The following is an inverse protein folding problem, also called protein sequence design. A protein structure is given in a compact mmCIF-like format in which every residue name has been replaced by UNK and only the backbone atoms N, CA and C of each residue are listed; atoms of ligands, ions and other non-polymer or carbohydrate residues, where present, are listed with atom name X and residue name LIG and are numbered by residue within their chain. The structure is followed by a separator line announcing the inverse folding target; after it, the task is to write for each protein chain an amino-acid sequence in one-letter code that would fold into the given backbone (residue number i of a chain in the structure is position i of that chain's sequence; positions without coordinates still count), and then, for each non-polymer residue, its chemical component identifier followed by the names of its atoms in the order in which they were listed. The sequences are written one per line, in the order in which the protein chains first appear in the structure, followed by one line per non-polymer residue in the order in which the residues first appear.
data_IF_220318475005
#
_entry.id   IF_220318475005
#
_cell.length_a   1.000
_cell.length_b   1.000
_cell.length_c   1.000
_cell.angle_alpha   90.00
_cell.angle_beta   90.00
_cell.angle_gamma   90.00
#
_symmetry.space_group_name_H-M   'P 1'
#
loop_
_entity.id
_entity.type
_entity.pdbx_description
1 polymer ?
#
# COMPACT_ATOMS: atom_id res chain seq x y z
N UNK A 1 4.35 21.14 -44.55
CA UNK A 1 4.06 19.84 -45.40
C UNK A 1 4.11 18.99 -44.81
N UNK A 2 3.38 17.87 -43.84
CA UNK A 2 3.14 16.63 -43.54
C UNK A 2 4.00 16.48 -42.25
N UNK A 3 4.02 16.03 -41.14
CA UNK A 3 2.34 15.01 -40.25
C UNK A 3 3.01 14.00 -40.96
N UNK A 4 2.84 12.83 -40.00
CA UNK A 4 2.00 11.83 -39.66
C UNK A 4 3.55 10.42 -38.32
N UNK A 5 2.81 10.83 -37.58
CA UNK A 5 2.13 9.94 -36.38
C UNK A 5 2.82 8.63 -36.25
N UNK A 6 3.40 8.65 -35.04
CA UNK A 6 3.18 7.26 -34.23
C UNK A 6 3.10 7.03 -33.00
N UNK A 7 1.36 7.34 -33.37
CA UNK A 7 0.69 6.76 -31.63
C UNK A 7 0.07 5.25 -31.58
N UNK A 8 0.73 4.84 -30.53
CA UNK A 8 0.96 3.56 -29.96
C UNK A 8 -0.43 3.55 -29.26
N UNK A 9 -1.05 3.45 -28.90
CA UNK A 9 -2.35 2.57 -28.24
C UNK A 9 -2.06 2.71 -27.09
N UNK A 10 -2.39 3.62 -26.47
CA UNK A 10 -3.50 3.29 -24.81
C UNK A 10 -5.19 2.97 -24.96
N UNK A 11 -5.81 2.27 -24.10
CA UNK A 11 -7.25 2.00 -24.07
C UNK A 11 -6.98 0.43 -25.16
N UNK A 12 -7.32 -0.56 -24.81
CA UNK A 12 -8.43 -1.35 -24.08
C UNK A 12 -8.75 -2.79 -23.53
N UNK A 13 -8.54 -2.79 -22.37
CA UNK A 13 -9.77 -3.59 -21.48
C UNK A 13 -10.45 -2.75 -20.70
N UNK A 14 -11.87 -3.18 -21.05
CA UNK A 14 -13.34 -2.42 -20.50
C UNK A 14 -13.47 -3.68 -19.27
N UNK A 15 -13.66 -3.58 -18.51
CA UNK A 15 -14.54 -3.98 -16.51
C UNK A 15 -14.58 -5.65 -17.58
N UNK A 16 -13.48 -6.35 -17.08
CA UNK A 16 -13.91 -8.07 -16.50
C UNK A 16 -14.17 -7.94 -14.98
N UNK A 17 -15.21 -7.48 -14.96
CA UNK A 17 -16.14 -8.10 -13.95
C UNK A 17 -17.13 -9.54 -14.12
N UNK A 18 -15.99 -10.88 -13.49
CA UNK A 18 -16.51 -11.85 -14.06
C UNK A 18 -15.82 -13.33 -14.21
N UNK A 19 -14.34 -12.96 -14.01
CA UNK A 19 -13.58 -14.26 -14.14
C UNK A 19 -13.08 -14.46 -12.25
N UNK A 20 -13.68 -14.48 -11.78
CA UNK A 20 -12.92 -14.38 -10.20
C UNK A 20 -11.67 -13.89 -9.88
N UNK A 21 -11.36 -13.00 -10.83
CA UNK A 21 -10.00 -12.47 -10.37
C UNK A 21 -9.85 -10.78 -10.42
N UNK A 22 -8.45 -10.75 -9.61
CA UNK A 22 -8.11 -9.46 -9.59
C UNK A 22 -7.03 -8.99 -10.21
N UNK A 23 -6.94 -8.02 -10.78
CA UNK A 23 -5.18 -7.04 -11.13
C UNK A 23 -4.92 -6.15 -10.31
N UNK A 24 -3.91 -5.89 -10.08
CA UNK A 24 -3.32 -4.31 -10.23
C UNK A 24 -2.73 -3.80 -11.30
N UNK A 25 -3.14 -2.54 -11.83
CA UNK A 25 -2.62 -1.72 -12.54
C UNK A 25 -1.19 -0.97 -12.10
N UNK A 26 -0.03 -0.69 -11.74
CA UNK A 26 0.97 0.16 -11.30
C UNK A 26 1.88 1.36 -12.39
N UNK A 27 1.13 1.88 -12.48
CA UNK A 27 1.25 3.50 -12.98
C UNK A 27 2.81 3.78 -12.92
N UNK A 28 3.67 3.99 -14.59
CA UNK A 28 4.62 4.80 -14.10
C UNK A 28 5.11 5.82 -13.24
N UNK A 29 6.25 5.55 -12.76
CA UNK A 29 6.29 6.90 -12.14
C UNK A 29 6.17 8.47 -12.63
N UNK A 30 6.11 9.44 -11.66
CA UNK A 30 5.09 10.72 -12.57
C UNK A 30 6.18 11.60 -11.65
N UNK A 31 6.86 12.59 -12.35
CA UNK A 31 8.19 13.23 -12.11
C UNK A 31 6.96 14.99 -12.01
N UNK A 32 7.66 15.87 -11.20
CA UNK A 32 7.25 17.14 -11.42
C UNK A 32 7.91 18.25 -10.98
N UNK A 33 8.63 19.28 -10.86
CA UNK A 33 9.34 20.42 -9.78
C UNK A 33 7.86 20.70 -8.98
N UNK A 34 9.07 20.88 -7.58
CA UNK A 34 8.27 21.77 -6.87
C UNK A 34 8.44 23.11 -6.31
N UNK A 35 9.32 23.74 -7.51
CA UNK A 35 9.71 25.15 -7.26
C UNK A 35 8.21 26.07 -7.28
N UNK A 36 7.41 25.75 -7.28
CA UNK A 36 5.95 26.98 -6.73
C UNK A 36 6.10 27.46 -5.75
N UNK A 37 5.96 25.82 -5.18
CA UNK A 37 5.78 25.42 -3.08
C UNK A 37 6.10 25.83 -2.36
N UNK A 38 5.92 26.24 -1.93
CA UNK A 38 6.57 27.71 -0.70
C UNK A 38 7.26 26.95 0.50
N UNK A 39 8.75 26.72 0.75
CA UNK A 39 9.36 25.76 1.37
C UNK A 39 10.30 24.35 1.05
N UNK A 40 9.72 23.82 -0.40
CA UNK A 40 9.82 22.94 -1.21
C UNK A 40 10.22 23.04 -2.84
N UNK A 41 10.95 24.19 -2.63
CA UNK A 41 11.53 24.67 -3.87
C UNK A 41 12.68 24.17 -4.96
N UNK A 42 12.92 23.36 -3.82
CA UNK A 42 14.14 22.40 -4.23
C UNK A 42 14.26 20.87 -4.70
N UNK A 43 12.70 20.96 -4.14
CA UNK A 43 12.19 19.69 -4.62
C UNK A 43 11.58 18.97 -5.73
N UNK A 44 11.86 17.85 -5.87
CA UNK A 44 10.83 17.04 -7.02
C UNK A 44 9.84 16.01 -6.57
N UNK A 45 8.87 16.34 -7.01
CA UNK A 45 7.79 15.80 -6.63
C UNK A 45 8.04 14.11 -7.21
N UNK A 46 7.60 13.17 -6.42
CA UNK A 46 7.59 12.04 -7.39
C UNK A 46 6.24 11.52 -7.04
N UNK A 47 5.70 10.63 -7.70
CA UNK A 47 4.55 10.30 -7.29
C UNK A 47 4.49 8.93 -8.24
N UNK A 48 3.58 7.95 -7.71
CA UNK A 48 2.96 6.61 -8.40
C UNK A 48 1.89 6.01 -7.71
N UNK A 49 0.80 5.64 -8.69
CA UNK A 49 -0.21 4.76 -8.55
C UNK A 49 -0.22 3.26 -8.75
N UNK A 50 -0.89 2.74 -7.81
CA UNK A 50 -1.60 1.19 -8.09
C UNK A 50 -2.79 1.25 -7.90
N UNK A 51 -3.14 0.26 -9.00
CA UNK A 51 -5.22 0.84 -9.11
C UNK A 51 -5.71 -0.44 -9.01
N UNK A 52 -6.39 -1.24 -8.30
CA UNK A 52 -7.06 -2.33 -8.28
C UNK A 52 -8.23 -2.63 -9.21
N UNK A 53 -8.59 -3.95 -10.20
CA UNK A 53 -9.32 -4.07 -11.04
C UNK A 53 -9.73 -5.42 -10.63
N UNK A 54 -11.16 -5.67 -11.01
CA UNK A 54 -12.00 -6.70 -10.28
C UNK A 54 -12.20 -6.96 -9.24
N UNK A 55 -12.02 -5.81 -8.39
CA UNK A 55 -12.66 -5.92 -7.19
C UNK A 55 -13.81 -4.96 -7.23
N UNK A 56 -15.20 -5.25 -6.92
CA UNK A 56 -16.49 -4.76 -6.57
C UNK A 56 -16.50 -3.66 -6.32
N UNK A 57 -15.34 -2.75 -5.27
CA UNK A 57 -15.11 -0.86 -5.21
C UNK A 57 -13.58 -0.79 -6.06
N UNK A 58 -13.50 -0.38 -6.98
CA UNK A 58 -12.13 0.01 -7.41
C UNK A 58 -11.51 1.11 -6.69
N UNK A 59 -10.35 0.45 -5.95
CA UNK A 59 -9.60 0.95 -5.21
C UNK A 59 -8.31 1.57 -5.67
N UNK A 60 -7.48 2.67 -5.67
CA UNK A 60 -6.38 3.28 -5.62
C UNK A 60 -5.55 3.34 -4.67
N UNK A 61 -4.44 2.94 -4.62
CA UNK A 61 -3.13 3.52 -3.69
C UNK A 61 -2.39 4.37 -4.14
N UNK A 62 -1.87 4.96 -3.79
CA UNK A 62 -0.65 6.20 -4.63
C UNK A 62 0.53 6.47 -3.50
N UNK A 63 1.29 6.16 -3.74
CA UNK A 63 2.77 6.79 -3.10
C UNK A 63 3.13 8.19 -4.04
N UNK A 64 3.54 9.02 -2.78
CA UNK A 64 3.45 10.51 -3.56
C UNK A 64 4.64 11.49 -2.22
N UNK A 65 5.43 11.56 -2.94
CA UNK A 65 6.98 12.65 -1.88
C UNK A 65 7.72 13.72 -2.73
N UNK A 66 7.97 14.57 -2.25
CA UNK A 66 9.43 15.28 -2.56
C UNK A 66 10.45 14.68 -2.02
N UNK A 67 11.60 14.60 -3.47
CA UNK A 67 13.07 14.38 -3.16
C UNK A 67 13.74 15.60 -3.74
N UNK A 68 14.82 15.33 -3.03
CA UNK A 68 16.42 16.48 -3.33
C UNK A 68 17.52 15.71 -4.28
N UNK A 69 18.05 16.08 -4.81
CA UNK A 69 19.57 15.16 -5.48
C UNK A 69 20.49 15.77 -4.25
N UNK A 70 20.55 16.33 -3.57
CA UNK A 70 21.65 16.87 -2.60
C UNK A 70 21.26 16.20 -1.16
N UNK A 71 20.54 15.17 -1.14
CA UNK A 71 20.03 14.57 0.18
C UNK A 71 18.96 13.08 -0.36
N UNK A 72 19.59 12.55 -0.87
CA UNK A 72 19.36 11.20 -1.30
C UNK A 72 18.87 10.20 0.59
N UNK A 73 18.29 9.28 0.38
CA UNK A 73 17.79 8.72 1.26
C UNK A 73 16.25 9.57 2.04
N UNK A 74 16.62 10.62 2.12
CA UNK A 74 15.35 11.47 2.48
C UNK A 74 14.12 11.66 1.30
N UNK A 75 13.13 11.89 2.14
CA UNK A 75 11.58 12.35 1.37
C UNK A 75 10.93 13.39 2.34
N UNK A 76 10.18 14.53 1.39
CA UNK A 76 10.06 15.86 1.86
C UNK A 76 8.19 15.37 1.46
N UNK A 77 6.85 14.64 2.29
CA UNK A 77 5.64 15.25 1.82
C UNK A 77 5.27 16.10 2.23
N UNK A 78 4.63 16.67 1.29
CA UNK A 78 3.79 17.62 1.06
C UNK A 78 2.83 17.94 1.94
N UNK A 79 2.08 17.15 1.84
CA UNK A 79 0.64 16.99 2.83
C UNK A 79 0.34 15.92 3.30
N UNK A 80 1.25 14.54 3.09
CA UNK A 80 1.26 13.14 3.12
C UNK A 80 2.12 12.68 2.08
N UNK A 81 1.98 11.23 2.02
CA UNK A 81 2.54 10.07 1.31
C UNK A 81 2.16 8.99 1.30
N UNK A 82 1.14 8.20 1.44
CA UNK A 82 0.20 6.99 1.53
C UNK A 82 -1.26 7.56 1.29
N UNK A 83 -1.72 7.77 -0.31
CA UNK A 83 -2.94 8.31 -0.02
C UNK A 83 -4.19 7.26 -1.08
N UNK A 84 -5.09 7.40 -1.15
CA UNK A 84 -6.62 6.56 -1.68
C UNK A 84 -7.06 7.28 -2.72
N UNK A 85 -6.05 7.44 -3.89
CA UNK A 85 -6.99 8.53 -5.32
C UNK A 85 -8.40 7.81 -5.73
N UNK A 86 -8.95 6.43 -5.31
CA UNK A 86 -10.08 5.74 -5.57
C UNK A 86 -10.65 5.09 -4.40
N UNK A 87 -12.11 4.89 -4.34
CA UNK A 87 -12.83 4.84 -5.54
C UNK A 87 -12.81 6.50 -5.39
N UNK A 88 -13.23 7.01 -4.28
CA UNK A 88 -13.82 8.95 -4.14
C UNK A 88 -12.24 9.38 -3.34
N UNK A 89 -11.86 10.44 -3.99
CA UNK A 89 -10.61 11.07 -3.35
C UNK A 89 -10.34 12.25 -2.47
N UNK A 90 -11.90 12.39 -1.67
CA UNK A 90 -12.16 13.03 -0.75
C UNK A 90 -12.37 11.88 0.69
N UNK A 91 -13.14 10.96 0.54
CA UNK A 91 -13.35 10.17 1.25
C UNK A 91 -11.98 9.72 2.43
N UNK A 92 -10.81 8.67 1.77
CA UNK A 92 -9.39 8.39 2.04
C UNK A 92 -8.59 9.58 1.08
N UNK A 93 -8.24 9.76 2.00
CA UNK A 93 -7.30 11.39 1.20
C UNK A 93 -6.40 10.97 -0.02
N UNK A 94 -6.47 11.20 -0.81
CA UNK A 94 -5.65 11.09 -1.88
C UNK A 94 -4.32 11.22 -2.04
N UNK A 95 -3.96 12.34 -1.23
CA UNK A 95 -2.42 12.76 -1.38
C UNK A 95 -2.02 12.37 0.06
N UNK A 96 -2.99 11.28 0.84
CA UNK A 96 -2.24 11.14 2.21
C UNK A 96 -3.00 10.54 3.06
N UNK A 97 -4.01 9.84 2.74
CA UNK A 97 -4.73 9.31 3.52
C UNK A 97 -4.12 8.46 5.35
N UNK A 98 -3.08 8.05 4.81
CA UNK A 98 -2.51 7.19 6.12
C UNK A 98 -0.68 7.70 6.54
N UNK A 99 -0.47 7.77 7.73
CA UNK A 99 0.53 8.45 7.67
C UNK A 99 0.98 7.17 9.24
N UNK A 100 2.16 6.93 8.54
CA UNK A 100 2.99 5.57 9.77
C UNK A 100 3.99 6.53 10.60
N UNK A 101 3.75 6.14 11.72
CA UNK A 101 5.23 6.34 12.21
C UNK A 101 5.68 5.13 13.72
N UNK A 102 6.90 5.15 13.91
CA UNK A 102 7.79 4.26 14.45
C UNK A 102 8.57 4.80 15.46
N UNK A 103 8.58 4.79 16.11
CA UNK A 103 9.21 5.65 17.57
C UNK A 103 9.26 6.83 17.36
N UNK A 104 7.97 7.23 17.07
CA UNK A 104 7.82 9.14 17.13
C UNK A 104 8.43 9.21 15.75
N UNK A 105 9.04 8.72 14.97
CA UNK A 105 9.16 8.96 14.06
C UNK A 105 8.46 8.75 12.47
N UNK A 106 8.35 9.89 11.47
CA UNK A 106 7.41 9.49 10.61
C UNK A 106 8.30 8.75 9.55
N UNK A 107 7.98 7.56 8.81
CA UNK A 107 8.35 7.03 8.12
C UNK A 107 8.02 7.65 7.00
N UNK A 108 7.33 8.09 6.28
CA UNK A 108 7.32 9.17 5.20
C UNK A 108 8.63 10.16 4.92
N UNK A 109 9.75 10.36 5.76
CA UNK A 109 10.71 11.15 5.76
C UNK A 109 11.83 10.55 5.05
N UNK A 110 11.68 8.77 5.40
CA UNK A 110 12.67 8.55 4.58
C UNK A 110 11.98 8.33 3.18
N UNK A 111 12.72 8.17 2.05
CA UNK A 111 12.82 8.05 1.14
C UNK A 111 12.05 6.48 0.47
N UNK A 112 10.62 6.63 -0.27
CA UNK A 112 10.48 5.04 -0.78
C UNK A 112 11.30 3.91 -0.77
N UNK A 113 12.03 2.88 -0.32
CA UNK A 113 13.22 1.73 -1.11
C UNK A 113 11.95 1.45 -2.08
N UNK A 114 10.96 0.97 -2.21
CA UNK A 114 9.98 -0.12 -3.26
C UNK A 114 8.42 0.20 -3.25
N UNK A 115 7.59 0.33 -4.14
CA UNK A 115 6.52 0.21 -4.67
C UNK A 115 5.77 -1.25 -6.03
N UNK A 116 5.70 -2.00 -5.63
CA UNK A 116 5.60 -2.95 -6.96
C UNK A 116 4.18 -3.93 -7.09
N UNK A 117 3.36 -4.44 -7.44
CA UNK A 117 2.41 -5.52 -7.69
C UNK A 117 3.58 -6.70 -7.21
N UNK A 118 2.95 -7.26 -6.25
CA UNK A 118 3.86 -8.51 -5.51
C UNK A 118 2.88 -9.91 -5.87
N UNK A 119 1.58 -9.43 -6.28
CA UNK A 119 0.51 -10.92 -6.40
C UNK A 119 -0.54 -9.86 -7.33
N UNK A 120 -1.43 -10.62 -8.23
CA UNK A 120 -1.98 -11.10 -9.23
C UNK A 120 -3.16 -12.12 -9.52
N UNK A 121 -4.49 -12.27 -9.84
CA UNK A 121 -5.13 -13.26 -9.88
C UNK A 121 -6.31 -13.79 -9.35
N UNK A 122 -5.74 -14.58 -8.28
CA UNK A 122 -6.96 -15.02 -6.82
C UNK A 122 -6.90 -14.07 -5.99
N UNK A 123 -5.79 -13.06 -6.07
CA UNK A 123 -6.25 -12.04 -5.22
C UNK A 123 -4.56 -10.75 -5.80
N UNK A 124 -4.66 -9.25 -5.14
CA UNK A 124 -4.20 -8.51 -5.15
C UNK A 124 -3.13 -8.18 -4.39
N UNK A 125 -2.23 -8.09 -4.47
CA UNK A 125 -1.09 -7.94 -3.20
C UNK A 125 -0.49 -6.18 -4.58
N UNK A 126 -0.25 -5.18 -3.32
CA UNK A 126 0.86 -3.95 -3.55
C UNK A 126 1.24 -3.62 -2.52
N UNK A 127 2.76 -4.32 -2.49
CA UNK A 127 3.92 -3.99 -1.35
C UNK A 127 4.69 -2.69 -1.57
N UNK A 128 4.68 -1.62 -0.65
CA UNK A 128 5.38 -0.49 -0.16
C UNK A 128 6.45 -0.93 1.01
N UNK A 129 7.86 -0.66 0.53
CA UNK A 129 8.77 -1.03 1.63
C UNK A 129 9.39 0.57 1.67
N UNK A 130 9.61 0.93 2.69
CA UNK A 130 11.01 1.91 3.67
C UNK A 130 12.12 0.95 4.48
N UNK A 131 13.11 1.48 4.01
CA UNK A 131 14.33 1.56 5.42
C UNK A 131 15.08 2.62 5.85
N UNK A 132 13.96 2.67 6.95
CA UNK A 132 13.97 3.93 7.93
C UNK A 132 15.22 3.61 8.82
N UNK A 133 15.88 4.59 9.93
CA UNK A 133 16.97 4.57 10.47
C UNK A 133 16.38 3.54 11.90
N UNK A 134 14.93 3.48 11.93
CA UNK A 134 14.54 2.92 13.21
C UNK A 134 14.09 1.37 12.71
N UNK A 135 14.13 0.44 11.68
CA UNK A 135 13.95 -0.34 10.86
C UNK A 135 13.13 -0.50 9.46
N UNK A 136 13.06 -1.52 9.17
CA UNK A 136 12.39 -1.45 7.79
C UNK A 136 10.94 -1.92 8.30
N UNK A 137 9.91 -1.03 7.15
CA UNK A 137 8.43 -0.52 7.27
C UNK A 137 7.88 -1.43 6.04
N UNK A 138 6.84 -2.26 6.05
CA UNK A 138 6.25 -2.88 4.81
C UNK A 138 4.91 -2.58 5.02
N UNK A 139 4.12 -1.78 4.14
CA UNK A 139 2.93 -1.73 3.89
C UNK A 139 2.54 -2.30 3.13
N UNK A 140 1.61 -3.03 3.19
CA UNK A 140 0.80 -4.56 1.81
C UNK A 140 -0.71 -3.93 2.11
N UNK A 141 -0.94 -4.02 0.68
CA UNK A 141 -2.36 -3.82 0.14
C UNK A 141 -3.10 -4.66 -0.39
N UNK A 142 -4.32 -5.51 0.11
CA UNK A 142 -4.50 -6.36 -0.69
C UNK A 142 -6.12 -6.62 -0.71
N UNK A 143 -6.55 -6.68 -2.20
CA UNK A 143 -7.99 -7.06 -2.83
C UNK A 143 -8.25 -8.21 -3.09
N UNK A 144 -9.18 -8.03 -3.38
CA UNK A 144 -10.08 -9.38 -3.45
C UNK A 144 -11.12 -9.77 -4.39
N UNK A 145 -11.28 -10.48 -5.62
CA UNK A 145 -12.17 -10.43 -6.66
C UNK A 145 -13.46 -10.12 -5.96
N UNK A 146 -14.42 -9.01 -6.06
CA UNK A 146 -15.17 -8.90 -6.39
C UNK A 146 -16.00 -8.31 -4.77
N UNK A 147 -15.11 -7.96 -3.98
CA UNK A 147 -14.52 -7.62 -2.68
C UNK A 147 -14.48 -5.24 -2.56
N UNK A 148 -15.64 -5.38 -1.90
CA UNK A 148 -15.80 -3.90 -1.51
C UNK A 148 -14.77 -3.60 -0.48
N UNK A 149 -13.80 -4.13 0.07
CA UNK A 149 -12.91 -3.85 0.79
C UNK A 149 -11.36 -3.78 0.36
N UNK A 150 -11.28 -3.18 0.83
CA UNK A 150 -9.04 -3.06 0.54
C UNK A 150 -8.68 -3.77 1.97
N UNK A 151 -8.03 -4.95 2.40
CA UNK A 151 -7.47 -5.63 3.52
C UNK A 151 -5.92 -4.50 3.35
N UNK A 152 -5.73 -4.44 4.51
CA UNK A 152 -4.31 -3.94 4.67
C UNK A 152 -3.55 -4.29 5.61
N UNK A 153 -2.42 -4.63 5.37
CA UNK A 153 -0.96 -4.56 6.50
C UNK A 153 0.27 -4.02 6.97
N UNK A 154 0.54 -3.22 8.00
CA UNK A 154 1.70 -3.06 8.20
C UNK A 154 2.68 -3.28 9.11
N UNK A 155 3.49 -3.92 9.01
CA UNK A 155 4.99 -4.58 9.48
C UNK A 155 6.02 -3.65 10.00
N UNK A 156 6.89 -3.86 10.27
CA UNK A 156 7.68 -3.06 11.28
C UNK A 156 8.59 -4.28 11.47
N UNK A 157 9.82 -4.27 11.33
CA UNK A 157 11.07 -4.95 11.58
C UNK A 157 11.92 -3.74 12.08
N UNK A 158 11.95 -3.46 13.25
CA UNK A 158 12.98 -2.81 14.42
C UNK A 158 13.84 -2.94 14.53
N UNK A 159 14.92 -2.22 14.45
CA UNK A 159 16.34 -2.18 14.32
C UNK A 159 17.09 -2.15 16.23
N UNK A 160 15.59 -1.79 17.25
CA UNK A 160 15.74 -2.22 18.25
C UNK A 160 15.02 -2.79 19.36
N UNK A 161 15.02 -3.21 20.46
CA UNK A 161 13.98 -3.84 20.91
C UNK A 161 12.68 -3.45 21.21
N UNK A 162 12.72 -1.73 21.62
CA UNK A 162 11.37 -1.35 21.30
C UNK A 162 10.49 -0.70 19.85
N UNK A 163 8.98 -1.30 20.04
CA UNK A 163 8.58 -1.19 18.75
C UNK A 163 7.18 -0.34 19.40
N UNK A 164 7.21 1.15 18.82
CA UNK A 164 6.17 2.12 18.94
C UNK A 164 5.19 2.38 17.62
N UNK A 165 4.25 1.43 17.89
CA UNK A 165 3.41 1.67 15.97
C UNK A 165 2.21 2.73 16.37
N UNK A 166 2.93 3.98 15.11
CA UNK A 166 1.34 4.52 15.60
C UNK A 166 0.88 4.80 14.06
N UNK A 167 -0.17 4.89 14.09
CA UNK A 167 -1.46 5.35 12.68
C UNK A 167 -1.59 6.31 12.42
N UNK A 168 -1.83 7.98 11.90
CA UNK A 168 -2.90 8.23 11.19
C UNK A 168 -3.40 8.36 10.12
N UNK A 169 -4.94 8.14 9.85
CA UNK A 169 -5.66 8.29 9.06
C UNK A 169 -6.33 9.12 8.55
N UNK A 170 -6.81 9.84 7.74
CA UNK A 170 -6.77 11.12 7.41
C UNK A 170 -8.30 10.83 6.38
N UNK A 171 -9.37 11.58 6.55
CA UNK A 171 -10.44 11.49 5.61
C UNK A 171 -10.72 12.64 5.51
N UNK A 172 -12.45 12.72 4.37
CA UNK A 172 -13.12 14.41 3.92
C UNK A 172 -14.08 13.60 3.73
N UNK A 173 -14.97 12.92 4.60
CA UNK A 173 -15.71 12.15 4.33
C UNK A 173 -16.77 13.04 3.76
N UNK A 174 -17.09 12.18 2.41
CA UNK A 174 -18.26 12.87 1.44
C UNK A 174 -17.74 13.64 0.55
N UNK A 175 -17.00 14.86 1.17
CA UNK A 175 -17.09 16.13 0.48
C UNK A 175 -15.99 17.36 0.93
N UNK A 176 -15.16 17.87 0.06
CA UNK A 176 -13.93 18.09 0.41
C UNK A 176 -14.18 20.17 0.81
N UNK A 177 -15.24 20.01 1.79
CA UNK A 177 -15.62 20.98 2.39
C UNK A 177 -14.93 22.78 2.44
N UNK A 178 -13.87 23.26 2.75
CA UNK A 178 -12.98 24.28 2.43
C UNK A 178 -12.42 24.37 1.36
N UNK A 179 -12.37 23.56 0.40
CA UNK A 179 -12.03 23.67 -0.84
C UNK A 179 -12.77 24.43 -2.10
N UNK A 180 -14.36 23.80 -1.12
CA UNK A 180 -15.29 24.62 -1.83
C UNK A 180 -16.47 25.96 -0.92
N UNK A 181 -15.41 26.26 0.05
CA UNK A 181 -15.62 27.00 1.10
C UNK A 181 -16.95 26.88 1.31
N UNK A 182 -17.74 25.87 1.96
CA UNK A 182 -19.13 25.49 2.27
C UNK A 182 -18.89 24.92 3.67
N UNK A 183 -19.60 24.65 4.76
CA UNK A 183 -19.89 24.07 5.85
C UNK A 183 -20.11 22.59 5.92
N UNK A 184 -19.71 21.32 6.28
CA UNK A 184 -20.43 20.09 6.33
C UNK A 184 -20.99 19.94 7.90
N UNK A 185 -21.52 18.93 8.83
CA UNK A 185 -21.48 18.39 9.77
C UNK A 185 -20.98 16.68 9.75
N UNK A 186 -19.53 16.62 9.86
CA UNK A 186 -18.79 15.63 10.14
C UNK A 186 -19.25 14.73 11.50
N UNK A 187 -19.11 13.68 10.96
CA UNK A 187 -19.16 12.85 12.46
C UNK A 187 -18.29 11.12 12.14
N UNK A 188 -17.95 10.89 13.15
CA UNK A 188 -17.47 9.43 13.37
C UNK A 188 -17.89 8.61 14.31
N UNK A 189 -18.91 7.67 13.50
CA UNK A 189 -19.66 7.03 14.33
C UNK A 189 -18.76 5.44 14.78
N UNK A 190 -18.76 4.85 15.91
CA UNK A 190 -17.86 3.57 16.73
C UNK A 190 -19.10 2.54 16.94
N UNK A 191 -18.86 1.88 17.29
CA UNK A 191 -19.77 0.34 18.03
C UNK A 191 -20.39 1.35 19.36
N UNK A 192 -19.65 2.07 20.29
CA UNK A 192 -19.80 2.50 21.62
C UNK A 192 -20.51 3.71 21.37
N UNK A 193 -20.05 4.97 20.47
CA UNK A 193 -20.70 6.38 20.55
C UNK A 193 -20.39 6.73 19.24
N UNK A 194 -21.16 8.01 19.07
CA UNK A 194 -20.87 9.00 17.77
C UNK A 194 -19.68 9.82 18.14
N UNK A 195 -18.72 10.17 17.62
CA UNK A 195 -17.64 11.68 18.25
C UNK A 195 -18.57 12.78 16.47
N UNK A 196 -18.81 13.88 17.31
CA UNK A 196 -19.23 15.26 16.32
C UNK A 196 -18.11 15.88 15.74
N UNK A 197 -18.19 16.64 15.09
CA UNK A 197 -17.09 17.56 14.54
C UNK A 197 -16.90 18.15 15.90
N UNK A 198 -15.52 18.91 15.82
CA UNK A 198 -15.01 19.94 16.91
C UNK A 198 -15.00 18.85 17.94
N UNK A 199 -15.10 17.86 18.30
CA UNK A 199 -15.10 17.10 19.52
C UNK A 199 -13.92 15.92 19.07
N UNK A 200 -13.30 15.42 20.01
CA UNK A 200 -11.88 14.98 20.56
C UNK A 200 -12.37 13.30 21.87
N UNK A 201 -12.27 12.33 21.11
CA UNK A 201 -12.65 11.20 21.67
C UNK A 201 -11.41 9.95 21.18
N UNK A 202 -10.97 9.73 22.72
CA UNK A 202 -10.10 8.80 23.22
C UNK A 202 -11.03 7.24 23.59
N UNK A 203 -10.50 6.38 22.27
CA UNK A 203 -11.53 4.87 23.00
C UNK A 203 -10.35 3.62 22.74
N UNK A 204 -10.55 2.83 22.97
CA UNK A 204 -10.00 1.25 22.39
C UNK A 204 -10.34 0.32 21.59
N UNK A 205 -9.59 0.24 21.11
CA UNK A 205 -9.91 -1.02 19.86
C UNK A 205 -10.64 -2.05 20.15
N UNK A 206 -10.05 -2.27 21.36
CA UNK A 206 -11.06 -3.73 22.35
C UNK A 206 -12.68 -3.58 21.86
N UNK A 207 -13.06 -2.17 21.87
CA UNK A 207 -14.36 -2.06 22.25
C UNK A 207 -14.69 -1.33 20.87
N UNK A 208 -13.87 -0.76 20.14
CA UNK A 208 -14.38 0.07 19.27
C UNK A 208 -13.23 0.21 17.94
N UNK A 209 -13.17 -0.93 17.22
CA UNK A 209 -11.88 -1.69 16.66
C UNK A 209 -12.56 -1.02 15.25
N UNK A 210 -13.75 -0.18 15.09
CA UNK A 210 -14.73 0.21 13.67
C UNK A 210 -14.86 1.78 13.97
N UNK A 211 -14.51 2.19 12.76
CA UNK A 211 -15.18 4.12 12.68
C UNK A 211 -15.71 4.00 11.03
N UNK A 212 -16.95 4.11 11.51
CA UNK A 212 -17.42 5.00 9.64
C UNK A 212 -17.25 6.45 10.08
N UNK A 213 -16.78 6.94 9.02
CA UNK A 213 -16.45 8.18 8.74
C UNK A 213 -17.71 8.71 7.81
N UNK A 214 -18.89 10.14 7.90
CA UNK A 214 -19.67 10.55 7.16
C UNK A 214 -20.21 11.94 7.69
N UNK A 215 -20.87 12.49 6.57
CA UNK A 215 -21.62 13.84 7.21
C UNK A 215 -22.80 14.11 6.62
N UNK A 216 -23.60 15.02 7.34
CA UNK A 216 -24.72 14.73 7.45
C UNK A 216 -25.17 15.90 6.92
N UNK A 217 -24.33 16.55 6.31
CA UNK A 217 -24.91 17.62 5.48
C UNK A 217 -24.66 17.21 3.71
N UNK A 218 -23.73 16.85 3.58
CA UNK A 218 -23.60 15.82 2.08
C UNK A 218 -23.73 14.73 2.55
N UNK A 219 -24.68 14.21 2.53
CA UNK A 219 -25.20 12.43 2.06
C UNK A 219 -25.78 12.56 0.64
N UNK A 220 -25.58 11.65 0.41
CA UNK A 220 -26.08 11.48 -1.16
C UNK A 220 -27.80 11.12 -0.94
N UNK A 221 -28.43 10.49 -0.01
CA UNK A 221 -29.76 10.87 0.37
C UNK A 221 -30.49 12.31 0.09
N UNK A 222 -29.69 13.18 0.15
CA UNK A 222 -29.92 14.44 0.14
C UNK A 222 -29.73 14.79 -1.30
N UNK A 223 -29.23 14.10 -1.98
CA UNK A 223 -28.90 14.35 -3.52
C UNK A 223 -27.28 15.51 -3.78
N UNK A 224 -26.45 15.49 -2.59
CA UNK A 224 -25.26 15.81 -2.59
C UNK A 224 -24.01 15.01 -2.06
N UNK A 225 -22.83 15.29 -2.12
CA UNK A 225 -21.72 14.25 -1.77
C UNK A 225 -21.60 13.17 -2.33
N UNK A 226 -20.47 12.40 -2.08
CA UNK A 226 -19.72 11.23 -2.55
C UNK A 226 -20.17 10.31 -1.21
N UNK A 227 -20.91 10.05 -0.58
CA UNK A 227 -20.99 8.99 0.71
C UNK A 227 -19.89 9.00 1.55
N UNK A 228 -19.78 7.88 2.46
CA UNK A 228 -19.10 8.15 3.80
C UNK A 228 -17.84 7.03 3.26
N UNK A 229 -17.10 6.66 4.35
CA UNK A 229 -15.86 5.72 4.51
C UNK A 229 -16.02 4.98 5.82
N UNK A 230 -15.04 3.80 5.62
CA UNK A 230 -14.99 3.14 7.06
C UNK A 230 -13.22 2.53 6.90
N UNK A 231 -13.11 2.40 8.41
CA UNK A 231 -11.64 1.62 8.85
C UNK A 231 -12.22 0.74 9.94
N UNK A 232 -12.02 -0.56 9.79
CA UNK A 232 -11.82 -1.40 11.03
C UNK A 232 -10.15 -1.76 11.29
N UNK A 233 -9.74 -1.55 12.13
CA UNK A 233 -8.61 -2.31 13.01
C UNK A 233 -8.52 -3.41 13.23
N UNK A 234 -7.84 -4.40 13.11
CA UNK A 234 -7.68 -5.74 13.31
C UNK A 234 -7.29 -5.87 15.82
N UNK A 235 -8.41 -6.53 15.54
CA UNK A 235 -8.15 -7.05 17.56
C UNK A 235 -6.74 -6.95 17.44
N UNK A 236 -6.22 -5.84 17.88
CA UNK A 236 -4.41 -5.61 18.81
C UNK A 236 -4.77 -5.00 20.10
N UNK A 237 -4.76 -6.32 20.40
CA UNK A 237 -4.71 -5.94 22.33
C UNK A 237 -4.13 -5.08 23.06
N UNK A 238 -4.70 -4.11 23.72
CA UNK A 238 -4.00 -3.00 24.41
C UNK A 238 -3.88 -1.80 23.34
N UNK A 239 -4.41 -1.38 22.17
CA UNK A 239 -4.08 -0.44 21.74
C UNK A 239 -5.24 0.86 21.54
N UNK A 240 -4.64 1.50 21.48
CA UNK A 240 -5.48 3.03 21.70
C UNK A 240 -6.40 3.49 20.60
N UNK A 241 -7.57 3.72 20.36
CA UNK A 241 -7.97 4.56 19.29
C UNK A 241 -8.98 5.81 19.61
N UNK A 242 -8.59 7.03 18.85
CA UNK A 242 -8.83 8.43 18.83
C UNK A 242 -9.65 8.93 17.84
N UNK A 243 -10.41 9.92 18.26
CA UNK A 243 -11.27 10.04 16.79
C UNK A 243 -11.53 11.42 16.77
N UNK A 244 -10.54 12.46 15.54
CA UNK A 244 -10.93 13.86 16.30
C UNK A 244 -11.45 14.23 14.36
N UNK A 245 -13.21 14.38 14.60
CA UNK A 245 -13.59 15.12 13.28
C UNK A 245 -13.36 16.54 13.39
N UNK A 246 -12.51 17.19 12.07
CA UNK A 246 -12.40 18.61 12.15
C UNK A 246 -13.28 19.07 10.99
N UNK A 247 -13.40 20.09 11.25
CA UNK A 247 -14.58 20.80 9.99
C UNK A 247 -13.83 20.86 8.90
N UNK A 248 -12.46 20.56 8.62
CA UNK A 248 -11.77 20.12 7.06
C UNK A 248 -11.75 18.67 6.91
N UNK A 249 -10.91 18.14 7.96
CA UNK A 249 -10.62 16.69 7.62
C UNK A 249 -10.86 16.19 8.93
N UNK A 250 -11.47 14.88 9.14
CA UNK A 250 -11.65 13.80 9.75
C UNK A 250 -10.50 12.97 10.62
N UNK A 251 -9.73 12.88 11.21
CA UNK A 251 -8.63 12.22 11.64
C UNK A 251 -9.24 10.56 12.82
N UNK A 252 -8.55 10.06 12.49
CA UNK A 252 -8.33 8.58 13.18
C UNK A 252 -6.80 7.95 13.68
N UNK A 253 -6.68 8.21 14.74
CA UNK A 253 -5.51 8.04 15.19
C UNK A 253 -5.87 6.58 15.88
N UNK A 254 -4.40 5.29 15.50
CA UNK A 254 -4.41 4.25 16.05
C UNK A 254 -3.17 4.10 16.86
N UNK A 255 -3.19 4.34 18.33
CA UNK A 255 -1.64 4.08 19.10
C UNK A 255 -2.07 2.28 19.34
N UNK A 256 -0.77 1.61 18.99
CA UNK A 256 -0.76 0.46 19.10
C UNK A 256 0.14 0.45 20.31
N UNK A 257 -0.14 -1.06 21.17
CA UNK A 257 0.42 -1.38 22.56
C UNK A 257 1.80 -1.86 21.99
N UNK A 258 2.65 -1.90 23.36
CA UNK A 258 4.05 -1.95 23.48
C UNK A 258 4.57 -2.92 22.53
N UNK A 259 5.47 -3.02 21.65
CA UNK A 259 5.83 -4.10 20.56
C UNK A 259 4.97 -5.04 20.16
N UNK A 260 4.35 -4.06 19.09
CA UNK A 260 3.16 -4.42 18.23
C UNK A 260 4.34 -4.51 16.71
N UNK A 261 4.13 -5.17 16.45
CA UNK A 261 5.08 -5.36 14.81
C UNK A 261 4.22 -5.60 13.46
N UNK A 262 3.29 -5.54 14.17
CA UNK A 262 1.94 -6.03 13.41
C UNK A 262 0.51 -5.59 13.42
N UNK A 263 0.10 -4.55 12.21
CA UNK A 263 -0.92 -4.03 12.36
C UNK A 263 -2.00 -4.28 11.28
N UNK A 264 -3.04 -4.32 11.18
CA UNK A 264 -4.06 -4.95 10.06
C UNK A 264 -4.82 -3.87 10.06
N UNK A 265 -5.63 -3.75 8.97
CA UNK A 265 -7.07 -2.45 8.62
C UNK A 265 -7.49 -3.21 7.73
N UNK A 266 -9.19 -2.63 7.38
CA UNK A 266 -9.87 -2.65 6.28
C UNK A 266 -10.39 -1.66 6.10
N UNK A 267 -10.35 -0.80 5.14
CA UNK A 267 -10.83 0.21 4.47
C UNK A 267 -11.90 -0.47 3.85
N UNK A 268 -13.53 0.31 4.11
CA UNK A 268 -14.45 0.83 3.09
C UNK A 268 -14.62 1.95 2.74
N UNK A 269 -15.03 2.20 0.95
CA UNK A 269 -15.23 3.32 0.68
C UNK A 269 -16.75 3.41 -0.09
N UNK A 270 -17.60 4.09 0.55
CA UNK A 270 -19.19 4.12 0.51
C UNK A 270 -19.58 4.63 -0.84
N UNK A 271 -18.96 4.64 -2.08
CA UNK A 271 -18.55 6.08 -2.79
C UNK A 271 -20.20 6.01 -3.66
N UNK A 272 -20.78 7.20 -3.54
CA UNK A 272 -22.40 7.22 -3.64
C UNK A 272 -22.86 6.14 -3.09
N UNK A 273 -23.11 6.25 -2.21
CA UNK A 273 -23.93 5.30 -1.28
C UNK A 273 -24.62 6.11 -0.15
N UNK A 274 -25.77 6.57 -0.26
CA UNK A 274 -26.58 6.60 1.43
C UNK A 274 -25.88 6.37 2.20
N UNK A 275 -25.73 7.66 3.42
CA UNK A 275 -24.70 7.35 5.01
C UNK A 275 -26.24 5.82 5.50
N UNK A 276 -27.05 5.74 5.47
CA UNK A 276 -28.28 5.14 6.55
C UNK A 276 -27.70 3.26 5.53
N UNK A 277 -27.78 3.54 4.10
CA UNK A 277 -27.33 2.23 2.95
C UNK A 277 -26.13 1.25 3.63
N UNK A 278 -25.00 2.51 3.70
CA UNK A 278 -23.84 1.82 3.95
C UNK A 278 -23.48 1.69 5.46
N UNK A 279 -24.16 2.28 6.33
CA UNK A 279 -23.46 2.07 7.99
C UNK A 279 -24.49 0.46 8.20
N UNK A 280 -25.88 0.30 7.32
CA UNK A 280 -26.30 -1.23 7.38
C UNK A 280 -25.94 -2.28 7.21
N UNK A 281 -25.45 -2.20 5.80
CA UNK A 281 -24.39 -2.83 4.81
C UNK A 281 -22.58 -2.78 5.64
N UNK A 282 -22.60 -2.12 6.29
CA UNK A 282 -21.05 -2.24 7.06
C UNK A 282 -21.36 -3.32 8.10
N UNK A 283 -22.22 -2.74 9.10
CA UNK A 283 -22.53 -3.79 10.12
C UNK A 283 -22.84 -5.14 10.31
N UNK A 284 -23.59 -5.35 9.05
CA UNK A 284 -24.11 -6.75 8.86
C UNK A 284 -22.81 -7.37 8.49
N UNK A 285 -21.88 -7.25 8.15
CA UNK A 285 -20.37 -7.48 7.21
C UNK A 285 -19.36 -7.53 8.70
N UNK A 286 -19.57 -6.91 9.51
CA UNK A 286 -18.30 -6.55 10.64
C UNK A 286 -17.87 -7.77 10.93
N UNK A 287 -18.53 -8.79 11.75
CA UNK A 287 -17.93 -10.56 12.30
C UNK A 287 -17.49 -11.04 11.51
N UNK A 288 -17.75 -11.33 9.98
CA UNK A 288 -17.44 -12.35 9.21
C UNK A 288 -15.87 -11.45 8.82
N UNK A 289 -15.71 -10.12 8.42
CA UNK A 289 -14.56 -9.16 8.05
C UNK A 289 -13.15 -9.43 9.42
N UNK A 290 -13.70 -9.49 10.72
CA UNK A 290 -13.16 -9.66 11.36
C UNK A 290 -12.36 -10.85 11.31
N UNK A 291 -13.11 -11.82 11.05
CA UNK A 291 -12.34 -13.58 11.36
C UNK A 291 -11.37 -13.23 9.86
N UNK A 292 -12.31 -12.82 8.43
CA UNK A 292 -11.36 -12.46 7.58
C UNK A 292 -9.98 -12.04 7.86
N UNK A 293 -10.14 -10.94 8.43
CA UNK A 293 -8.83 -10.03 8.66
C UNK A 293 -7.64 -10.93 9.61
N UNK A 294 -8.38 -11.94 10.29
CA UNK A 294 -7.50 -11.99 11.43
C UNK A 294 -6.57 -13.67 10.54
N UNK A 295 -7.50 -14.21 9.61
CA UNK A 295 -7.33 -15.50 8.73
C UNK A 295 -6.46 -15.37 7.59
N UNK A 296 -6.27 -13.59 7.17
CA UNK A 296 -5.60 -13.56 6.16
C UNK A 296 -4.27 -13.35 6.01
N UNK A 297 -3.39 -13.91 4.64
CA UNK A 297 -1.94 -13.86 5.46
C UNK A 297 -1.55 -13.11 3.65
N UNK A 298 -0.92 -11.74 4.29
CA UNK A 298 -0.35 -10.80 3.26
C UNK A 298 0.37 -11.39 2.59
N UNK A 299 1.51 -12.58 2.84
CA UNK A 299 2.69 -12.89 1.83
C UNK A 299 2.58 -13.24 0.66
N UNK A 300 3.08 -12.61 -0.49
CA UNK A 300 2.78 -13.28 -1.79
C UNK A 300 2.80 -14.40 -2.06
N UNK A 301 1.68 -15.51 -2.72
CA UNK A 301 2.03 -16.53 -2.76
C UNK A 301 3.08 -17.05 -3.65
N UNK A 302 3.88 -16.61 -4.63
CA UNK A 302 5.34 -16.75 -5.15
C UNK A 302 6.27 -17.02 -4.03
N UNK A 303 6.30 -16.23 -2.88
CA UNK A 303 7.61 -16.09 -1.60
C UNK A 303 6.48 -17.07 -0.55
N UNK A 304 5.62 -17.55 -0.44
CA UNK A 304 5.20 -18.50 0.43
C UNK A 304 5.53 -19.99 -0.11
N UNK A 305 5.74 -20.07 -1.64
CA UNK A 305 5.78 -21.34 -2.28
C UNK A 305 7.12 -21.44 -2.72
N UNK A 306 7.83 -20.59 -2.65
CA UNK A 306 9.27 -20.88 -3.38
C UNK A 306 9.90 -22.14 -2.87
N UNK A 307 10.67 -22.59 -3.22
CA UNK A 307 11.76 -23.65 -2.32
C UNK A 307 13.08 -22.70 -2.94
N UNK A 308 13.89 -22.11 -1.56
CA UNK A 308 15.09 -21.02 -2.12
C UNK A 308 16.38 -21.91 -2.21
N UNK A 309 15.99 -23.23 -1.89
CA UNK A 309 17.21 -23.69 -1.91
C UNK A 309 17.75 -24.66 -3.22
N UNK A 310 16.38 -25.13 -3.73
CA UNK A 310 16.22 -25.68 -4.95
C UNK A 310 16.48 -24.33 -6.30
N UNK A 311 15.82 -23.60 -5.91
CA UNK A 311 16.24 -22.15 -7.15
C UNK A 311 17.36 -21.90 -6.70
N UNK A 312 18.00 -21.78 -6.02
CA UNK A 312 19.79 -21.18 -5.94
C UNK A 312 20.50 -22.23 -6.69
N UNK A 313 20.30 -23.59 -6.13
CA UNK A 313 21.04 -25.04 -7.01
C UNK A 313 20.41 -24.66 -8.39
N UNK A 314 19.64 -24.18 -8.92
CA UNK A 314 19.01 -24.33 -10.27
C UNK A 314 20.13 -22.85 -10.94
N UNK A 315 19.96 -21.74 -10.40
CA UNK A 315 20.90 -20.54 -11.05
C UNK A 315 22.32 -20.82 -10.38
N UNK A 316 22.82 -21.78 -9.45
CA UNK A 316 24.26 -21.90 -9.30
C UNK A 316 24.53 -22.34 -10.85
N UNK A 317 23.79 -23.55 -11.26
CA UNK A 317 24.30 -24.53 -12.41
C UNK A 317 24.28 -23.95 -13.80
N UNK A 318 22.96 -23.11 -13.66
CA UNK A 318 22.82 -22.26 -14.86
C UNK A 318 23.93 -21.16 -15.27
N UNK A 319 24.86 -20.75 -14.16
CA UNK A 319 25.51 -19.68 -13.68
C UNK A 319 27.03 -20.54 -14.49
N UNK A 320 27.32 -21.87 -13.35
CA UNK A 320 28.45 -22.28 -14.12
C UNK A 320 28.78 -22.72 -15.78
N UNK A 321 27.71 -23.08 -16.32
CA UNK A 321 27.41 -23.12 -17.37
C UNK A 321 27.75 -22.23 -18.35
N UNK A 322 27.19 -20.88 -17.79
CA UNK A 322 27.50 -19.84 -19.05
C UNK A 322 29.08 -19.16 -18.55
N UNK A 323 29.63 -19.43 -16.99
CA UNK A 323 30.76 -18.81 -16.91
C UNK A 323 32.03 -19.73 -17.87
N UNK A 324 31.51 -20.80 -18.69
CA UNK A 324 32.44 -21.16 -19.51
C UNK A 324 32.42 -20.77 -20.58
N UNK A 325 31.61 -19.88 -21.15
CA UNK A 325 31.37 -19.30 -22.44
C UNK A 325 31.41 -17.54 -22.59
N UNK A 326 32.83 -17.76 -23.65
CA UNK A 326 33.52 -16.44 -23.55
C UNK A 326 32.28 -15.13 -24.05
N UNK A 327 32.16 -13.80 -23.51
CA UNK A 327 31.50 -13.04 -24.03
C UNK A 327 30.25 -13.14 -23.32
N UNK A 328 29.99 -13.53 -21.45
CA UNK A 328 29.02 -13.48 -20.56
C UNK A 328 29.31 -13.27 -19.68
N UNK A 329 30.92 -12.70 -19.62
CA UNK A 329 31.76 -12.13 -18.08
C UNK A 329 30.92 -11.18 -17.27
N UNK A 330 29.46 -10.19 -18.26
CA UNK A 330 29.09 -9.16 -17.21
C UNK A 330 27.66 -9.78 -16.84
N UNK A 331 26.89 -10.59 -17.22
CA UNK A 331 25.97 -11.65 -17.52
C UNK A 331 26.34 -12.06 -15.94
N UNK A 332 27.47 -12.89 -16.29
CA UNK A 332 27.77 -14.04 -14.98
C UNK A 332 27.98 -13.01 -13.76
N UNK A 333 28.79 -12.05 -13.92
CA UNK A 333 29.34 -11.06 -12.84
C UNK A 333 27.85 -10.61 -11.85
N UNK A 334 26.62 -10.02 -12.39
CA UNK A 334 25.16 -9.77 -12.55
C UNK A 334 24.87 -11.24 -11.56
N UNK A 335 25.22 -12.02 -12.72
CA UNK A 335 24.19 -13.14 -11.82
C UNK A 335 24.73 -13.61 -10.54
N UNK A 336 26.35 -13.75 -9.92
CA UNK A 336 26.90 -13.81 -8.96
C UNK A 336 27.06 -12.83 -7.70
N UNK A 337 26.80 -11.46 -7.86
CA UNK A 337 26.28 -10.16 -7.40
C UNK A 337 24.92 -10.52 -7.02
N UNK A 338 23.97 -11.11 -7.80
CA UNK A 338 22.64 -11.54 -7.67
C UNK A 338 22.58 -12.29 -6.57
N UNK A 339 23.12 -13.52 -6.83
CA UNK A 339 23.37 -14.66 -5.50
C UNK A 339 23.62 -13.97 -4.80
N UNK A 340 24.65 -13.33 -4.20
CA UNK A 340 25.11 -13.53 -3.08
C UNK A 340 24.53 -12.20 -2.05
N UNK A 341 23.54 -11.38 -3.01
CA UNK A 341 22.46 -10.98 -1.79
C UNK A 341 21.14 -11.63 -1.93
N UNK A 342 21.33 -12.88 -1.60
CA UNK A 342 19.99 -13.74 -1.28
C UNK A 342 20.49 -14.13 -0.04
N UNK A 343 19.33 -14.10 1.43
CA UNK A 343 19.74 -14.63 2.35
C UNK A 343 20.08 -15.81 2.24
N UNK A 344 21.43 -16.25 3.49
CA UNK A 344 21.29 -17.47 3.46
C UNK A 344 20.99 -18.55 4.32
N UNK A 345 20.33 -19.23 3.55
CA UNK A 345 19.75 -20.72 4.08
C UNK A 345 18.57 -21.26 2.79
N UNK A 346 18.06 -22.38 3.40
CA UNK A 346 16.35 -23.07 2.86
C UNK A 346 15.24 -22.20 3.66
N UNK A 347 15.56 -21.36 4.65
CA UNK A 347 14.56 -20.44 5.57
C UNK A 347 13.36 -20.34 4.45
N UNK A 348 11.84 -20.60 4.73
CA UNK A 348 10.82 -20.03 4.24
C UNK A 348 10.80 -18.77 4.08
N UNK A 349 10.11 -17.47 3.47
CA UNK A 349 10.12 -16.40 3.14
C UNK A 349 9.05 -16.39 4.64
N UNK A 350 9.33 -17.15 5.93
CA UNK A 350 8.78 -16.87 7.64
C UNK A 350 9.55 -15.83 8.02
N UNK A 351 9.20 -15.27 8.94
CA UNK A 351 9.79 -13.96 10.26
C UNK A 351 11.47 -14.22 10.19
N UNK A 352 12.10 -15.22 9.69
CA UNK A 352 13.46 -14.80 10.21
C UNK A 352 14.21 -14.32 9.05
N UNK A 353 13.75 -14.07 7.91
CA UNK A 353 14.79 -12.93 7.47
C UNK A 353 14.08 -11.70 6.59
N UNK A 354 12.94 -10.90 7.85
CA UNK A 354 12.50 -10.02 7.78
C UNK A 354 12.08 -9.46 6.89
N UNK A 355 11.48 -8.31 6.83
CA UNK A 355 11.40 -7.50 5.72
C UNK A 355 11.93 -7.33 4.21
N UNK A 356 13.04 -7.04 4.86
CA UNK A 356 14.48 -6.33 3.64
C UNK A 356 14.90 -7.72 3.20
N UNK A 357 14.87 -9.14 3.71
CA UNK A 357 14.56 -10.37 3.22
C UNK A 357 13.61 -10.16 1.92
N UNK A 358 12.76 -10.39 2.64
CA UNK A 358 11.48 -11.15 1.42
C UNK A 358 11.38 -10.12 0.85
N UNK A 359 11.58 -8.67 1.06
CA UNK A 359 12.09 -7.66 -0.23
C UNK A 359 13.01 -8.15 -1.33
N UNK A 360 14.13 -8.53 -1.05
CA UNK A 360 14.66 -9.31 -2.00
C UNK A 360 14.16 -10.14 -2.58
N UNK A 361 13.70 -11.17 -1.86
CA UNK A 361 13.09 -12.40 -2.74
C UNK A 361 11.99 -12.14 -3.54
N UNK A 362 10.90 -11.15 -2.79
CA UNK A 362 10.22 -10.44 -3.99
C UNK A 362 10.41 -10.53 -5.20
N UNK A 363 11.23 -9.20 -5.16
CA UNK A 363 12.29 -9.03 -6.16
C UNK A 363 12.85 -10.07 -7.14
N UNK A 364 13.55 -10.73 -6.50
CA UNK A 364 14.46 -12.00 -6.98
C UNK A 364 13.40 -13.16 -7.83
N UNK A 365 12.21 -13.27 -7.68
CA UNK A 365 11.24 -14.47 -7.92
C UNK A 365 10.49 -13.72 -9.37
N UNK A 366 10.27 -11.94 -9.31
CA UNK A 366 9.60 -11.09 -10.33
C UNK A 366 10.84 -11.75 -11.37
N UNK A 367 11.98 -11.35 -11.21
CA UNK A 367 13.34 -11.59 -12.42
C UNK A 367 13.25 -12.64 -12.77
N UNK A 368 13.34 -13.55 -11.82
CA UNK A 368 14.16 -15.19 -11.64
C UNK A 368 13.98 -15.66 -13.40
N UNK A 369 12.73 -15.75 -13.62
CA UNK A 369 12.64 -16.20 -15.14
C UNK A 369 13.50 -15.35 -16.31
N UNK A 370 13.31 -14.02 -16.60
CA UNK A 370 13.58 -13.37 -17.70
C UNK A 370 15.32 -13.61 -17.53
N UNK A 371 16.20 -13.35 -16.23
CA UNK A 371 17.05 -13.72 -16.18
C UNK A 371 17.66 -15.23 -16.67
N UNK A 372 16.74 -16.25 -16.26
CA UNK A 372 17.40 -17.67 -15.91
C UNK A 372 17.51 -17.60 -17.29
N UNK A 373 16.24 -17.19 -18.37
CA UNK A 373 16.35 -16.87 -19.21
C UNK A 373 17.12 -16.67 -20.10
N UNK A 374 17.87 -15.41 -19.70
CA UNK A 374 19.33 -14.81 -20.33
C UNK A 374 20.34 -15.26 -20.48
N UNK A 375 20.70 -16.49 -19.10
CA UNK A 375 21.92 -17.03 -19.15
C UNK A 375 22.08 -18.54 -19.99
N UNK A 376 20.42 -19.28 -20.01
CA UNK A 376 20.04 -19.93 -21.12
C UNK A 376 20.42 -19.56 -22.24
N UNK A 377 19.85 -18.47 -22.84
CA UNK A 377 20.47 -18.59 -23.97
C UNK A 377 21.46 -17.79 -24.29
N UNK A 378 22.45 -17.14 -23.34
CA UNK A 378 23.96 -17.15 -23.52
C UNK A 378 24.60 -18.30 -24.66
N UNK A 379 24.06 -19.22 -23.20
CA UNK A 379 24.65 -20.77 -23.30
C UNK A 379 24.39 -21.43 -24.83
N UNK A 380 23.24 -21.15 -25.14
CA UNK A 380 22.75 -21.78 -26.95
C UNK A 380 23.19 -20.74 -27.49
N UNK A 381 23.43 -19.75 -27.84
CA UNK A 381 23.93 -18.33 -28.47
C UNK A 381 25.66 -19.29 -29.00
N UNK A 382 26.33 -19.38 -27.68
CA UNK A 382 27.47 -19.60 -27.85
C UNK A 382 27.57 -21.15 -28.54
N UNK A 383 26.83 -22.01 -28.83
CA UNK A 383 27.22 -23.45 -29.66
C UNK A 383 26.62 -22.89 -31.09
N UNK A 384 26.22 -22.00 -31.41
CA UNK A 384 25.81 -21.90 -32.99
C UNK A 384 26.80 -20.45 -33.36
#
# INVERSE_FOLDING_TARGET
MRRLWCVWLALVSLAHAGDGKVDVHLMPWAERSLAKYKGHEQETLRERDARFAGMKTRFGVRYKSGYREDRPGEAFPLEGYIGMPQPRPCNWYHSGFMKVTVNGQDVGRTALASMVVAEAGERAIVDMVWHTPMGAVRVRFLGLPDDDRLFCEVRVDPKGEECRLQLNLRSYPSFFTSHHRRKGARRVLTPTTEVKEGEKRQLTVATDDWAFHHDLVFDPALGEGAGGCAVLVGPEKGAEIRHEPGGYAAHTFVDFAADTRVARLVFWDFAGQENAVALEQMRARIPATREQLAALDFTPTAVRQADFAALRETVAADLDAAARVPGTEELVAQARTWLASLPPGSARADAENGIVGEEVLARWLGEYHTFRWRLRLAVVLSKI
#
